data_IF_662670605063
#
_entry.id   IF_662670605063
#
_cell.length_a   1.000
_cell.length_b   1.000
_cell.length_c   1.000
_cell.angle_alpha   90.00
_cell.angle_beta   90.00
_cell.angle_gamma   90.00
#
_symmetry.space_group_name_H-M   'P 1'
#
loop_
_entity.id
_entity.type
_entity.pdbx_description
1 polymer ?
#
# COMPACT_ATOMS: atom_id res chain seq x y z
N UNK A 1 1.77 -2.12 2.90
CA UNK A 1 -0.03 -1.48 1.95
C UNK A 1 0.81 -1.29 0.88
N UNK A 2 0.14 -1.58 -0.09
CA UNK A 2 0.00 -0.88 -2.04
C UNK A 2 -0.75 0.51 -1.50
N UNK A 3 0.29 1.33 -1.50
CA UNK A 3 -0.53 2.81 -1.34
C UNK A 3 -0.61 3.07 -3.39
N UNK A 4 -1.42 3.92 -3.44
CA UNK A 4 -1.76 4.34 -5.26
C UNK A 4 -0.84 5.90 -5.16
N UNK A 5 -0.51 6.33 -6.15
CA UNK A 5 0.39 7.07 -5.84
C UNK A 5 0.40 7.96 -7.23
N UNK A 6 -0.13 9.11 -7.98
CA UNK A 6 0.15 9.92 -9.35
C UNK A 6 0.61 10.44 -9.64
N UNK A 7 2.05 10.22 -10.33
CA UNK A 7 3.25 10.75 -10.79
C UNK A 7 3.02 11.07 -11.84
N UNK A 8 3.29 11.85 -13.06
CA UNK A 8 3.11 12.57 -13.98
C UNK A 8 2.42 11.98 -14.86
N UNK A 9 0.75 12.47 -14.00
CA UNK A 9 -0.34 11.79 -14.86
C UNK A 9 -0.65 10.39 -15.24
N UNK A 10 0.19 9.44 -14.07
CA UNK A 10 0.43 8.30 -14.49
C UNK A 10 -0.17 7.67 -13.32
N UNK A 11 -0.73 6.67 -12.84
CA UNK A 11 -1.04 6.08 -11.59
C UNK A 11 -0.14 4.46 -11.48
N UNK A 12 0.91 4.96 -9.93
CA UNK A 12 1.82 4.10 -9.78
C UNK A 12 1.18 3.24 -8.53
N UNK A 13 1.32 2.02 -8.50
CA UNK A 13 1.16 1.61 -7.08
C UNK A 13 2.34 1.43 -6.09
N UNK A 14 2.76 1.83 -4.71
CA UNK A 14 4.06 2.04 -3.70
C UNK A 14 3.99 1.03 -2.76
N UNK A 15 4.73 0.14 -2.49
CA UNK A 15 4.92 -0.62 -1.09
C UNK A 15 6.02 -0.55 -0.64
N UNK A 16 6.32 0.05 0.79
CA UNK A 16 7.57 -0.11 1.66
C UNK A 16 7.30 -1.48 2.78
N UNK A 17 8.44 -2.14 2.37
CA UNK A 17 8.52 -3.17 3.21
C UNK A 17 9.94 -2.57 4.34
N UNK A 18 9.72 -3.08 5.47
CA UNK A 18 10.56 -3.05 6.29
C UNK A 18 10.60 -4.40 7.30
N UNK A 19 12.18 -4.71 6.46
CA UNK A 19 12.86 -6.17 7.53
C UNK A 19 13.65 -5.85 7.96
N UNK A 20 14.62 -6.86 8.08
CA UNK A 20 15.89 -6.51 8.15
C UNK A 20 16.38 -4.77 7.98
N UNK A 21 16.00 -5.25 5.87
CA UNK A 21 16.58 -3.99 5.29
C UNK A 21 14.69 -3.38 4.78
N UNK A 22 15.05 -2.68 3.92
CA UNK A 22 14.15 -1.27 3.45
C UNK A 22 13.93 -2.35 2.22
N UNK A 23 12.95 -2.30 1.82
CA UNK A 23 12.11 -2.65 0.33
C UNK A 23 11.90 -2.19 -0.08
N UNK A 24 11.99 -1.20 -0.84
CA UNK A 24 10.71 -0.40 -2.00
C UNK A 24 10.65 -0.95 -3.48
N UNK A 25 8.81 -1.41 -3.51
CA UNK A 25 8.45 -1.62 -4.68
C UNK A 25 7.75 -0.60 -5.44
N UNK A 26 7.46 -0.71 -6.54
CA UNK A 26 6.65 0.35 -7.27
C UNK A 26 6.22 -0.36 -8.39
N UNK A 27 5.02 -0.05 -8.75
CA UNK A 27 4.46 -0.62 -10.50
C UNK A 27 3.17 -0.02 -10.91
N UNK A 28 3.53 -0.11 -12.07
CA UNK A 28 2.51 0.34 -13.09
C UNK A 28 1.73 -0.50 -13.47
N UNK A 29 1.79 -1.82 -12.67
CA UNK A 29 0.80 -2.91 -13.28
C UNK A 29 1.34 -3.56 -14.47
N UNK A 30 2.26 -2.98 -15.37
CA UNK A 30 2.86 -4.09 -15.99
C UNK A 30 3.85 -4.70 -15.77
N UNK A 31 4.91 -3.73 -15.55
CA UNK A 31 6.63 -3.84 -14.64
C UNK A 31 6.24 -3.44 -13.31
N UNK A 32 7.62 -4.20 -12.45
CA UNK A 32 7.51 -3.67 -11.41
C UNK A 32 9.55 -3.33 -11.24
N UNK A 33 9.89 -2.35 -10.08
CA UNK A 33 10.78 -1.59 -9.97
C UNK A 33 10.89 -2.47 -8.21
N UNK A 34 12.41 -2.53 -7.53
CA UNK A 34 12.55 -2.33 -6.35
C UNK A 34 13.82 -1.92 -6.17
N UNK A 35 14.16 -1.51 -4.64
CA UNK A 35 15.62 -0.91 -4.39
C UNK A 35 15.43 -2.01 -2.91
N UNK A 36 16.53 -2.63 -2.21
CA UNK A 36 16.50 -2.83 -0.97
C UNK A 36 18.06 -2.11 -0.88
N UNK A 37 18.10 -1.28 0.80
CA UNK A 37 18.40 -0.64 1.10
C UNK A 37 18.47 -0.82 2.72
N UNK A 38 20.07 -1.08 3.04
CA UNK A 38 20.16 -1.41 4.46
C UNK A 38 20.06 -0.16 5.03
N UNK A 39 19.73 0.26 6.56
CA UNK A 39 19.73 1.16 7.44
C UNK A 39 20.94 2.37 7.28
N UNK A 40 22.01 1.51 7.11
CA UNK A 40 23.36 2.47 6.81
C UNK A 40 23.14 3.53 5.54
N UNK A 41 22.85 2.29 5.39
CA UNK A 41 22.60 3.05 3.09
C UNK A 41 21.63 4.61 3.25
N UNK A 42 20.55 3.66 3.98
CA UNK A 42 19.08 4.67 3.97
C UNK A 42 19.78 6.30 4.96
N UNK A 43 20.57 6.50 6.02
CA UNK A 43 20.96 7.45 6.46
C UNK A 43 22.25 8.06 5.88
N UNK A 44 23.16 6.97 5.23
CA UNK A 44 24.04 7.54 4.65
C UNK A 44 23.65 8.77 3.31
N UNK A 45 22.28 8.33 2.48
CA UNK A 45 21.74 9.04 1.25
C UNK A 45 21.03 10.13 2.02
N UNK A 46 20.42 9.90 3.11
CA UNK A 46 19.71 10.87 3.63
C UNK A 46 20.30 12.09 4.02
N UNK A 47 21.55 11.83 4.98
CA UNK A 47 22.31 12.68 5.28
C UNK A 47 23.13 13.93 3.50
N UNK A 48 23.32 12.74 2.68
CA UNK A 48 23.94 13.34 1.51
C UNK A 48 22.69 14.13 0.73
N UNK A 49 21.17 13.98 0.66
CA UNK A 49 20.34 15.37 0.23
C UNK A 49 19.75 16.12 0.83
N UNK A 50 20.16 15.91 2.36
CA UNK A 50 20.12 16.99 3.61
C UNK A 50 21.04 17.21 4.23
N UNK A 51 22.06 17.71 3.48
CA UNK A 51 22.94 18.15 4.57
C UNK A 51 22.83 19.29 5.73
N UNK A 52 22.07 19.77 5.60
CA UNK A 52 21.48 20.84 6.90
C UNK A 52 20.75 20.13 8.33
N UNK A 53 20.07 18.95 7.96
CA UNK A 53 19.77 17.90 8.90
C UNK A 53 21.03 17.12 9.93
N UNK A 54 20.74 17.97 11.11
CA UNK A 54 21.92 16.17 11.56
C UNK A 54 21.34 15.26 12.79
N UNK A 55 21.65 14.29 11.79
CA UNK A 55 21.51 13.43 11.88
C UNK A 55 22.36 12.35 13.45
N UNK A 56 23.26 13.32 14.36
CA UNK A 56 23.61 13.22 15.24
C UNK A 56 22.58 12.55 16.45
N UNK A 57 21.51 13.22 16.23
CA UNK A 57 20.36 13.47 17.12
C UNK A 57 19.49 11.75 17.27
N UNK A 58 19.01 11.84 15.72
CA UNK A 58 18.26 10.65 15.03
C UNK A 58 18.64 9.40 14.81
N UNK A 59 17.96 8.34 15.79
CA UNK A 59 18.25 7.24 15.25
C UNK A 59 18.12 6.79 13.98
N UNK A 60 19.06 5.57 13.79
CA UNK A 60 18.70 4.79 12.45
C UNK A 60 17.22 4.57 12.23
N UNK A 61 16.57 4.07 13.45
CA UNK A 61 15.05 3.11 13.26
C UNK A 61 14.09 4.63 12.86
N UNK A 62 14.18 5.34 13.95
CA UNK A 62 13.21 6.90 13.43
C UNK A 62 13.14 7.27 12.52
N UNK A 63 14.02 7.37 11.71
CA UNK A 63 14.63 7.68 10.37
C UNK A 63 13.51 7.90 9.48
N UNK A 64 13.84 5.38 9.59
CA UNK A 64 13.13 4.80 9.25
C UNK A 64 11.10 4.59 8.74
N UNK A 65 11.37 4.49 10.11
CA UNK A 65 9.67 5.33 10.83
C UNK A 65 9.37 6.33 10.24
N UNK A 66 10.19 7.56 10.03
CA UNK A 66 9.50 8.55 9.23
C UNK A 66 9.69 9.18 7.67
N UNK A 67 10.39 8.05 7.08
CA UNK A 67 10.41 7.27 5.57
C UNK A 67 9.05 6.55 5.34
N UNK A 68 8.69 5.68 6.02
CA UNK A 68 8.32 4.51 5.89
C UNK A 68 6.35 5.18 6.06
N UNK A 69 6.68 6.46 7.61
CA UNK A 69 5.20 7.05 7.26
C UNK A 69 5.05 7.93 5.72
N UNK A 70 5.57 8.64 5.90
CA UNK A 70 6.14 9.68 4.47
C UNK A 70 5.99 8.98 2.79
N UNK A 71 5.70 7.29 3.30
CA UNK A 71 5.39 6.60 1.99
C UNK A 71 4.48 6.35 2.14
N UNK A 72 3.38 6.07 3.20
CA UNK A 72 2.54 5.32 3.70
C UNK A 72 1.28 6.46 3.57
N UNK A 73 1.35 7.99 3.93
CA UNK A 73 0.82 8.37 4.07
C UNK A 73 0.02 9.70 3.17
N UNK A 74 0.97 9.62 2.00
CA UNK A 74 0.74 10.42 0.09
C UNK A 74 0.12 11.46 0.40
N UNK A 75 -0.30 12.22 1.20
CA UNK A 75 -1.02 13.61 1.03
C UNK A 75 -0.01 14.82 1.41
N UNK A 76 1.02 14.62 1.40
CA UNK A 76 2.11 15.56 1.83
C UNK A 76 3.40 15.49 1.28
N UNK A 77 3.46 14.48 -0.22
CA UNK A 77 4.54 14.02 -0.58
C UNK A 77 4.53 14.49 -1.77
N UNK A 78 5.63 15.23 -2.18
CA UNK A 78 5.59 15.16 -3.72
C UNK A 78 6.80 13.83 -4.29
N UNK A 79 6.06 13.20 -5.50
CA UNK A 79 6.80 12.13 -5.71
C UNK A 79 7.11 12.90 -7.58
N UNK A 80 8.48 12.61 -7.56
CA UNK A 80 8.96 12.70 -9.01
C UNK A 80 9.78 11.60 -9.18
N UNK A 81 8.85 11.07 -10.51
CA UNK A 81 9.59 9.84 -11.23
C UNK A 81 10.64 10.12 -12.28
N UNK A 82 11.96 9.68 -12.61
CA UNK A 82 12.20 9.85 -13.96
C UNK A 82 13.06 8.27 -14.31
N UNK A 83 12.58 8.20 -15.17
CA UNK A 83 13.01 6.68 -16.11
C UNK A 83 14.22 6.84 -16.37
N UNK A 84 15.38 6.01 -16.21
CA UNK A 84 16.36 5.71 -16.72
C UNK A 84 16.61 4.49 -17.25
N UNK A 85 17.88 4.58 -17.95
CA UNK A 85 18.16 3.44 -19.28
C UNK A 85 17.89 1.86 -18.01
N UNK A 86 18.15 1.70 -16.53
CA UNK A 86 19.07 0.70 -16.32
C UNK A 86 17.55 0.33 -15.48
N UNK A 87 16.89 1.49 -15.03
CA UNK A 87 15.50 1.76 -14.04
C UNK A 87 14.79 2.75 -13.82
N UNK A 88 14.04 3.27 -12.55
CA UNK A 88 13.78 4.03 -12.25
C UNK A 88 14.34 4.82 -10.98
N UNK A 89 14.49 6.41 -11.20
CA UNK A 89 15.05 7.13 -9.86
C UNK A 89 13.48 7.89 -9.36
N UNK A 90 13.02 7.13 -8.05
CA UNK A 90 11.74 7.98 -7.36
C UNK A 90 12.37 8.90 -6.72
N UNK A 91 12.13 10.08 -6.48
CA UNK A 91 12.47 11.30 -5.61
C UNK A 91 11.21 11.43 -5.02
N UNK A 92 11.29 11.68 -3.55
CA UNK A 92 10.45 12.21 -2.51
C UNK A 92 10.34 13.32 -2.21
N UNK A 93 9.71 14.21 -2.01
CA UNK A 93 10.05 15.66 -1.43
C UNK A 93 8.65 15.91 -0.33
N UNK A 94 8.94 16.19 0.74
CA UNK A 94 8.00 16.26 1.81
C UNK A 94 7.21 18.04 1.49
N UNK A 95 6.47 17.69 1.71
CA UNK A 95 5.87 19.33 1.66
C UNK A 95 5.64 20.51 2.69
N UNK A 96 6.73 20.52 3.47
CA UNK A 96 7.08 21.32 4.50
C UNK A 96 7.73 22.77 4.68
N UNK A 97 7.60 23.03 5.06
CA UNK A 97 8.89 24.57 4.84
C UNK A 97 10.08 24.23 4.88
N UNK A 98 10.58 22.84 5.51
CA UNK A 98 11.66 22.51 5.75
C UNK A 98 11.44 20.99 4.74
N UNK A 99 11.82 21.07 2.97
CA UNK A 99 11.23 19.87 2.48
C UNK A 99 12.43 19.04 2.75
N UNK A 100 12.03 17.61 3.64
CA UNK A 100 13.17 16.73 3.44
C UNK A 100 13.03 16.07 2.52
N UNK A 101 14.16 15.53 1.56
CA UNK A 101 14.55 14.81 0.08
C UNK A 101 14.83 13.40 0.44
N UNK A 102 14.22 12.92 -0.31
CA UNK A 102 14.85 11.09 -0.34
C UNK A 102 14.29 10.92 -1.65
N UNK A 103 15.80 10.17 -2.40
CA UNK A 103 15.74 9.40 -3.47
C UNK A 103 16.05 7.61 -3.93
N UNK A 104 15.61 7.19 -4.21
CA UNK A 104 15.46 5.73 -4.62
C UNK A 104 15.87 5.42 -6.09
N UNK A 105 16.70 4.62 -6.07
CA UNK A 105 17.35 4.25 -7.39
C UNK A 105 17.16 2.03 -7.61
N UNK A 106 15.39 2.48 -8.04
CA UNK A 106 14.97 0.95 -8.39
C UNK A 106 15.18 0.59 -9.47
N UNK A 107 15.47 -0.96 -9.43
CA UNK A 107 16.02 -1.70 -10.79
C UNK A 107 14.58 -2.43 -11.47
N UNK A 108 14.17 -2.91 -12.17
CA UNK A 108 13.27 -3.52 -12.78
C UNK A 108 13.76 -4.77 -12.41
N UNK A 109 12.95 -5.46 -11.28
CA UNK A 109 12.37 -6.74 -10.89
C UNK A 109 12.07 -7.83 -11.81
N UNK A 110 12.47 -9.21 -11.42
CA UNK A 110 12.15 -10.61 -12.15
C UNK A 110 10.72 -10.48 -11.90
N UNK A 111 9.78 -11.58 -12.95
CA UNK A 111 8.56 -11.65 -13.08
C UNK A 111 8.04 -12.53 -11.77
N UNK A 112 8.85 -13.47 -11.35
CA UNK A 112 8.37 -13.98 -10.44
C UNK A 112 8.40 -13.36 -9.29
N UNK A 113 9.13 -11.85 -8.78
CA UNK A 113 9.04 -11.16 -7.83
C UNK A 113 7.81 -10.77 -7.92
N UNK A 114 7.58 -10.46 -9.02
CA UNK A 114 5.61 -9.10 -9.59
C UNK A 114 4.57 -10.64 -9.13
N UNK A 115 5.15 -11.72 -9.36
CA UNK A 115 3.87 -12.70 -8.99
C UNK A 115 3.76 -12.81 -8.01
N UNK A 116 4.68 -12.94 -7.10
CA UNK A 116 4.39 -13.26 -5.95
C UNK A 116 4.05 -12.23 -4.58
N UNK A 117 4.66 -10.93 -5.43
CA UNK A 117 4.64 -9.72 -3.99
C UNK A 117 2.91 -9.33 -4.94
N UNK A 118 2.81 -9.11 -6.13
CA UNK A 118 1.16 -8.19 -5.90
C UNK A 118 0.40 -9.27 -6.92
N UNK A 119 0.60 -10.42 -7.98
CA UNK A 119 -0.24 -11.09 -8.16
C UNK A 119 -1.31 -12.77 -7.84
N UNK A 120 -0.10 -13.29 -6.64
CA UNK A 120 -0.33 -14.44 -5.79
C UNK A 120 -1.75 -13.88 -4.89
N UNK A 121 -1.36 -12.56 -3.81
CA UNK A 121 -1.82 -11.80 -2.88
C UNK A 121 -3.31 -11.62 -4.03
N UNK A 122 -3.03 -10.80 -4.87
CA UNK A 122 -4.52 -10.58 -5.13
C UNK A 122 -5.60 -11.42 -5.56
N UNK A 123 -4.98 -13.07 -6.25
CA UNK A 123 -5.61 -13.93 -6.33
C UNK A 123 -6.32 -14.61 -5.56
N UNK A 124 -5.39 -14.34 -4.72
CA UNK A 124 -5.92 -15.24 -3.15
C UNK A 124 -7.11 -14.02 -2.37
N UNK A 125 -6.94 -13.08 -2.20
CA UNK A 125 -7.96 -12.02 -2.09
C UNK A 125 -9.10 -12.03 -2.55
N UNK A 126 -8.85 -12.01 -4.31
CA UNK A 126 -10.37 -12.60 -4.74
C UNK A 126 -11.17 -13.45 -4.26
N UNK A 127 -10.43 -15.17 -4.33
CA UNK A 127 -10.91 -16.16 -3.58
C UNK A 127 -11.10 -16.33 -2.65
N UNK A 128 -10.63 -15.52 -1.52
CA UNK A 128 -11.27 -15.16 -0.50
C UNK A 128 -12.94 -14.36 -0.26
N UNK A 129 -12.48 -13.29 -1.18
CA UNK A 129 -13.93 -12.39 -1.41
C UNK A 129 -14.89 -13.60 -1.73
N UNK A 130 -14.71 -14.29 -2.47
CA UNK A 130 -15.70 -14.92 -3.11
C UNK A 130 -16.30 -15.74 -2.49
N UNK A 131 -15.55 -16.57 -1.63
CA UNK A 131 -16.02 -17.57 -0.14
C UNK A 131 -16.86 -16.44 0.67
N UNK A 132 -16.64 -15.32 1.12
CA UNK A 132 -17.12 -14.83 1.58
C UNK A 132 -18.42 -13.90 1.17
N UNK A 133 -18.51 -13.88 0.31
CA UNK A 133 -19.80 -13.28 -0.57
C UNK A 133 -20.79 -14.87 -0.56
N UNK A 134 -20.27 -16.26 -1.09
CA UNK A 134 -21.40 -17.34 -0.46
C UNK A 134 -21.68 -17.52 0.61
N UNK A 135 -20.85 -17.31 1.04
CA UNK A 135 -21.34 -17.47 3.00
C UNK A 135 -22.52 -16.18 3.26
N UNK A 136 -22.08 -15.19 2.95
CA UNK A 136 -23.17 -14.20 3.00
C UNK A 136 -24.85 -14.80 2.34
N UNK A 137 -24.22 -14.97 1.22
CA UNK A 137 -25.82 -15.37 0.65
C UNK A 137 -26.44 -16.76 1.12
N UNK A 138 -25.71 -17.22 1.72
CA UNK A 138 -26.42 -18.63 2.63
C UNK A 138 -26.94 -17.64 4.14
N UNK A 139 -26.34 -17.26 4.63
CA UNK A 139 -26.63 -16.47 5.80
C UNK A 139 -28.14 -15.73 5.11
N UNK A 140 -27.95 -15.16 4.59
CA UNK A 140 -29.44 -14.06 3.74
C UNK A 140 -30.76 -15.69 3.64
N UNK A 141 -30.16 -16.26 3.05
CA UNK A 141 -31.01 -17.16 2.62
C UNK A 141 -31.69 -18.12 3.59
N UNK A 142 -30.67 -18.04 4.98
CA UNK A 142 -31.32 -18.58 5.97
C UNK A 142 -32.06 -17.43 6.68
N UNK A 143 -31.72 -16.52 6.80
CA UNK A 143 -32.79 -15.57 7.62
C UNK A 143 -34.14 -15.26 6.61
N UNK A 144 -33.92 -15.15 5.51
CA UNK A 144 -35.11 -15.42 4.71
C UNK A 144 -36.36 -16.61 5.12
N UNK A 145 -35.47 -17.77 5.47
CA UNK A 145 -36.07 -18.97 6.10
C UNK A 145 -37.18 -18.53 7.67
N UNK A 146 -36.46 -18.00 8.52
CA UNK A 146 -36.51 -17.72 9.54
C UNK A 146 -37.53 -17.10 9.43
N UNK A 147 -37.62 -16.31 9.17
CA UNK A 147 -38.56 -14.45 8.69
C UNK A 147 -39.78 -15.19 8.17
N UNK A 148 -40.09 -16.28 7.20
CA UNK A 148 -40.80 -16.69 6.67
C UNK A 148 -41.66 -17.55 7.50
N UNK A 149 -40.82 -18.21 7.91
CA UNK A 149 -41.14 -19.60 9.32
C UNK A 149 -42.22 -18.84 10.46
N UNK A 150 -41.31 -17.49 10.96
CA UNK A 150 -41.70 -16.71 12.22
C UNK A 150 -43.17 -15.96 11.64
N UNK A 151 -43.56 -15.69 10.35
CA UNK A 151 -44.83 -15.14 9.52
C UNK A 151 -46.20 -15.97 9.15
N UNK A 152 -45.32 -17.73 9.65
CA UNK A 152 -46.76 -18.39 9.23
C UNK A 152 -46.96 -19.07 10.78
N UNK A 153 -45.82 -19.03 11.86
CA UNK A 153 -46.11 -19.63 13.19
C UNK A 153 -46.84 -18.15 14.03
N UNK A 154 -46.82 -17.14 13.90
CA UNK A 154 -47.28 -16.03 14.83
C UNK A 154 -48.24 -14.83 13.82
N UNK A 155 -48.30 -14.43 12.33
CA UNK A 155 -49.07 -13.92 11.84
C UNK A 155 -48.19 -12.51 11.83
N UNK A 156 -49.09 -11.43 11.23
CA UNK A 156 -48.44 -9.95 10.96
C UNK A 156 -47.21 -9.36 12.23
N UNK A 157 -46.31 -8.89 11.23
CA UNK A 157 -45.41 -8.38 12.13
C UNK A 157 -46.28 -6.78 12.38
N UNK A 158 -46.12 -6.45 13.53
CA UNK A 158 -46.48 -5.14 14.56
C UNK A 158 -45.87 -3.68 14.20
N UNK A 159 -44.56 -3.74 12.97
CA UNK A 159 -44.29 -2.77 12.84
C UNK A 159 -43.59 -2.91 10.93
N UNK A 160 -44.39 -2.38 10.01
CA UNK A 160 -44.65 -2.92 8.27
C UNK A 160 -43.31 -1.85 7.66
N UNK A 161 -42.62 -1.09 8.32
CA UNK A 161 -41.32 -0.52 8.11
C UNK A 161 -39.73 -1.37 8.18
N UNK A 162 -39.63 -2.45 8.39
CA UNK A 162 -38.71 -3.68 8.44
C UNK A 162 -38.59 -4.17 7.51
N UNK A 163 -39.05 -3.37 6.26
CA UNK A 163 -38.49 -4.22 4.98
C UNK A 163 -37.93 -3.05 4.17
N UNK A 164 -36.46 -3.06 4.65
CA UNK A 164 -35.48 -2.55 3.55
C UNK A 164 -34.51 -3.45 3.05
#
# INVERSE_FOLDING_TARGET
MWTPVVINETNYLLKCVKESNITIYITDFLDMWSEELTPIQLVERFQNRNPLFDITRLTSDELIEQVTSLINDCKSVLYTLSKQSSGITLALKSAEEFPLKFEFCLIQTDNSTFFYQFTLPAVQTVQYLEMRQKKLLELLEKKDKEIKEHILENGELTRRGCYY
#
